data_IF_476917061162
#
_entry.id   IF_476917061162
#
_cell.length_a   1.000
_cell.length_b   1.000
_cell.length_c   1.000
_cell.angle_alpha   90.00
_cell.angle_beta   90.00
_cell.angle_gamma   90.00
#
_symmetry.space_group_name_H-M   'P 1'
#
loop_
_entity.id
_entity.type
_entity.pdbx_description
1 polymer ?
#
# COMPACT_ATOMS: atom_id res chain seq x y z
N UNK A 1 7.31 -0.12 -17.64
CA UNK A 1 7.44 0.83 -16.20
C UNK A 1 7.55 -0.06 -14.74
N UNK A 2 8.89 0.69 -14.53
CA UNK A 2 9.05 0.12 -12.43
C UNK A 2 8.47 1.55 -11.83
N UNK A 3 7.73 1.47 -11.02
CA UNK A 3 7.06 2.64 -10.23
C UNK A 3 7.60 3.02 -8.48
N UNK A 4 8.32 3.14 -8.27
CA UNK A 4 8.50 3.31 -6.67
C UNK A 4 7.80 4.15 -5.96
N UNK A 5 7.07 4.28 -4.62
CA UNK A 5 6.70 4.59 -4.10
C UNK A 5 6.72 4.69 -2.48
N UNK A 6 6.95 5.79 -1.98
CA UNK A 6 6.77 5.67 -0.50
C UNK A 6 6.08 6.98 -0.21
N UNK A 7 5.35 7.25 1.27
CA UNK A 7 4.86 8.40 1.32
C UNK A 7 4.05 8.37 2.83
N UNK A 8 3.63 9.15 3.37
CA UNK A 8 2.54 9.49 4.58
C UNK A 8 2.25 8.11 5.76
N UNK A 9 2.47 8.01 6.59
CA UNK A 9 2.28 7.29 7.57
C UNK A 9 0.56 8.06 8.18
N UNK A 10 -0.25 6.98 8.75
CA UNK A 10 -1.12 7.61 10.02
C UNK A 10 -0.84 8.60 10.83
N UNK A 11 0.00 8.85 11.53
CA UNK A 11 0.45 10.09 12.30
C UNK A 11 0.99 11.24 11.61
N UNK A 12 1.34 11.23 10.52
CA UNK A 12 1.80 12.41 9.37
C UNK A 12 0.57 12.71 8.29
N UNK A 13 -0.93 11.73 8.85
CA UNK A 13 -1.64 12.08 7.39
C UNK A 13 -2.95 12.83 8.03
N UNK A 14 -3.40 14.14 7.51
CA UNK A 14 -3.91 15.26 7.98
C UNK A 14 -5.41 14.32 8.78
N UNK A 15 -6.23 14.95 9.92
CA UNK A 15 -6.91 14.40 10.54
C UNK A 15 -6.64 12.63 10.99
N UNK A 16 -7.69 12.58 11.51
CA UNK A 16 -7.72 10.54 12.09
C UNK A 16 -8.16 10.13 11.00
N UNK A 17 -6.75 8.91 11.07
CA UNK A 17 -6.30 7.72 10.30
C UNK A 17 -8.06 7.03 10.31
N UNK A 18 -8.55 6.85 9.37
CA UNK A 18 -9.79 6.34 9.21
C UNK A 18 -9.87 5.68 7.87
N UNK A 19 -11.10 4.98 7.76
CA UNK A 19 -11.32 4.49 6.21
C UNK A 19 -11.40 5.51 5.20
N UNK A 20 -12.54 6.88 5.34
CA UNK A 20 -12.32 7.89 4.42
C UNK A 20 -11.01 8.37 4.33
N UNK A 21 -9.80 8.17 4.85
CA UNK A 21 -8.72 8.91 4.86
C UNK A 21 -7.97 7.89 3.73
N UNK A 22 -8.21 6.39 4.28
CA UNK A 22 -7.59 5.37 3.32
C UNK A 22 -7.90 5.40 2.17
N UNK A 23 -9.31 5.60 1.60
CA UNK A 23 -9.87 5.67 0.57
C UNK A 23 -8.96 6.92 -0.32
N UNK A 24 -9.02 8.10 0.55
CA UNK A 24 -8.54 9.35 -0.21
C UNK A 24 -6.56 8.71 -0.87
N UNK A 25 -6.17 7.99 -0.13
CA UNK A 25 -5.18 7.68 -0.25
C UNK A 25 -5.30 6.38 -1.85
N UNK A 26 -6.34 5.18 -1.94
CA UNK A 26 -6.35 4.31 -2.94
C UNK A 26 -6.86 5.32 -3.79
N UNK A 27 -8.17 6.47 -3.66
CA UNK A 27 -8.28 7.39 -5.14
C UNK A 27 -6.63 7.66 -5.81
N UNK A 28 -6.42 8.42 -4.95
CA UNK A 28 -4.82 8.49 -5.27
C UNK A 28 -3.52 8.22 -5.92
N UNK A 29 -3.71 7.07 -5.28
CA UNK A 29 -2.54 5.97 -5.43
C UNK A 29 -3.26 5.57 -7.34
N UNK A 30 -4.74 5.33 -7.25
CA UNK A 30 -5.61 4.60 -8.79
C UNK A 30 -5.30 6.43 -10.05
N UNK A 31 -5.20 6.85 -9.44
CA UNK A 31 -4.74 8.10 -10.35
C UNK A 31 -3.65 8.22 -10.97
N UNK A 32 -2.50 8.20 -9.97
CA UNK A 32 -1.24 7.79 -10.27
C UNK A 32 -0.48 6.76 -11.09
N UNK A 33 -1.53 5.79 -10.71
CA UNK A 33 -1.55 4.86 -11.50
C UNK A 33 -2.15 4.37 -13.26
N UNK A 34 -2.97 5.28 -12.95
CA UNK A 34 -3.38 5.35 -14.64
C UNK A 34 -3.12 6.20 -15.36
N UNK A 35 -1.99 7.37 -14.83
CA UNK A 35 -1.67 8.30 -15.27
C UNK A 35 -0.24 7.66 -16.08
N UNK A 36 0.80 7.02 -15.73
CA UNK A 36 1.59 6.35 -15.51
C UNK A 36 1.91 5.08 -16.46
N UNK A 37 0.75 4.06 -15.53
CA UNK A 37 0.75 2.87 -16.41
C UNK A 37 1.38 2.08 -16.50
N UNK A 38 1.99 1.65 -14.97
CA UNK A 38 3.65 0.87 -14.45
C UNK A 38 2.99 -0.66 -14.80
N UNK A 39 3.56 -1.85 -15.05
CA UNK A 39 3.71 -2.79 -15.21
C UNK A 39 4.21 -3.40 -13.76
N UNK A 40 4.94 -2.71 -12.91
CA UNK A 40 5.57 -2.96 -11.78
C UNK A 40 5.57 -1.63 -10.76
N UNK A 41 5.36 -2.01 -9.49
CA UNK A 41 4.99 -1.41 -8.92
C UNK A 41 5.65 -1.68 -7.49
N UNK A 42 6.56 -0.85 -6.54
CA UNK A 42 7.07 -0.99 -6.07
C UNK A 42 6.56 -0.45 -4.21
N UNK A 43 6.75 -1.18 -3.46
CA UNK A 43 6.27 -0.53 -1.68
C UNK A 43 6.77 -0.82 -0.77
N UNK A 44 7.01 0.00 0.22
CA UNK A 44 7.77 -0.64 1.48
C UNK A 44 6.67 -1.61 2.30
N UNK A 45 5.29 -1.82 1.99
CA UNK A 45 4.50 -1.89 3.06
C UNK A 45 4.16 -0.96 4.11
N UNK A 46 4.49 -0.02 4.65
CA UNK A 46 4.43 0.78 5.87
C UNK A 46 2.73 1.03 5.79
N UNK A 47 2.25 0.82 6.71
CA UNK A 47 1.17 1.51 6.99
C UNK A 47 0.63 3.00 6.35
N UNK A 48 -0.23 3.12 5.82
CA UNK A 48 -0.55 4.34 5.15
C UNK A 48 -0.22 4.47 4.08
N UNK A 49 -0.09 5.09 2.93
CA UNK A 49 0.54 5.32 1.60
C UNK A 49 0.69 4.10 0.69
N UNK A 50 1.66 3.37 1.76
CA UNK A 50 2.51 2.45 1.24
C UNK A 50 1.61 1.00 0.78
N UNK A 51 0.68 1.10 1.83
CA UNK A 51 -0.05 -0.27 1.83
C UNK A 51 -1.34 -0.14 1.23
N UNK A 52 -1.34 1.72 0.66
CA UNK A 52 -3.24 1.76 0.08
C UNK A 52 -2.71 1.72 -1.53
N UNK A 53 -1.30 1.97 -1.78
CA UNK A 53 -0.40 1.58 -3.36
C UNK A 53 -0.33 0.24 -3.27
N UNK A 54 -0.07 -0.48 -2.75
CA UNK A 54 0.23 -1.83 -2.50
C UNK A 54 -1.12 -2.65 -3.21
N UNK A 55 -2.80 -2.36 -2.55
CA UNK A 55 -3.70 -2.69 -2.40
C UNK A 55 -3.96 -2.21 -3.73
N UNK A 56 -4.02 -0.98 -4.46
CA UNK A 56 -4.16 -0.59 -5.43
C UNK A 56 -3.67 -1.62 -7.05
N UNK A 57 -2.34 -1.72 -6.71
CA UNK A 57 -1.92 -2.99 -7.41
C UNK A 57 -2.20 -3.79 -7.72
N UNK A 58 -2.49 -4.65 -6.37
CA UNK A 58 -3.14 -5.77 -6.42
C UNK A 58 -4.58 -5.68 -6.66
N UNK A 59 -5.24 -4.74 -6.98
CA UNK A 59 -6.47 -4.53 -7.50
C UNK A 59 -6.28 -4.72 -8.87
N UNK A 60 -5.73 -4.06 -9.29
CA UNK A 60 -5.29 -3.41 -10.75
C UNK A 60 -4.25 -5.19 -11.68
N UNK A 61 -4.37 -6.01 -10.69
CA UNK A 61 -3.46 -7.02 -11.40
C UNK A 61 -1.95 -6.90 -11.98
N UNK A 62 -1.79 -5.67 -11.16
CA UNK A 62 -0.08 -5.60 -11.53
C UNK A 62 0.62 -6.19 -10.62
N UNK A 63 2.13 -6.32 -11.00
CA UNK A 63 3.09 -7.33 -10.23
C UNK A 63 3.39 -5.89 -9.32
N UNK A 64 3.09 -6.23 -8.06
CA UNK A 64 3.59 -5.86 -6.89
C UNK A 64 5.13 -6.60 -6.12
N UNK A 65 6.05 -5.35 -5.64
CA UNK A 65 7.56 -5.94 -5.10
C UNK A 65 7.13 -5.66 -3.65
N UNK A 66 7.01 -6.44 -2.82
CA UNK A 66 6.81 -5.75 -1.51
C UNK A 66 8.24 -5.58 -0.67
N UNK A 67 9.23 -4.27 -0.76
CA UNK A 67 10.57 -4.23 -0.13
C UNK A 67 10.02 -3.95 1.19
N UNK A 68 10.14 -4.98 1.80
CA UNK A 68 9.92 -5.20 3.71
C UNK A 68 11.20 -4.79 4.34
N UNK A 69 11.50 -4.16 5.09
CA UNK A 69 13.02 -3.90 5.29
C UNK A 69 13.30 -4.86 6.67
N UNK A 70 12.37 -5.71 7.13
CA UNK A 70 12.64 -7.11 8.31
C UNK A 70 11.17 -7.60 8.64
N UNK A 71 11.21 -8.82 8.86
CA UNK A 71 10.42 -9.79 8.98
C UNK A 71 9.86 -9.28 10.61
N UNK A 72 8.52 -9.08 10.33
CA UNK A 72 7.38 -8.46 11.55
C UNK A 72 7.71 -6.71 11.80
N UNK A 73 7.77 -5.75 10.43
CA UNK A 73 7.70 -4.82 10.72
C UNK A 73 6.44 -4.47 11.28
N UNK A 74 5.20 -4.94 10.92
CA UNK A 74 3.85 -4.90 11.59
C UNK A 74 3.55 -5.16 12.79
N UNK A 75 4.51 -5.72 13.43
CA UNK A 75 4.21 -6.28 14.75
C UNK A 75 3.86 -5.41 16.42
N UNK A 76 4.16 -4.16 15.89
CA UNK A 76 3.38 -2.67 16.56
C UNK A 76 2.59 -2.23 16.07
N UNK A 77 1.87 -2.25 14.79
CA UNK A 77 0.57 -2.27 14.63
C UNK A 77 -0.65 -2.98 15.53
N UNK A 78 -2.22 -1.86 15.16
CA UNK A 78 -2.91 -2.69 15.60
C UNK A 78 -3.27 -4.03 15.16
N UNK A 79 -3.92 -5.32 15.76
CA UNK A 79 -4.04 -6.21 15.45
C UNK A 79 -5.37 -6.46 13.74
N UNK A 80 -5.80 -5.29 13.34
CA UNK A 80 -6.87 -5.13 12.47
C UNK A 80 -5.83 -4.66 11.84
N UNK A 81 -4.77 -3.58 11.65
CA UNK A 81 -4.03 -3.47 10.94
C UNK A 81 -2.80 -4.69 10.20
N UNK A 82 -2.69 -5.38 11.64
CA UNK A 82 -1.33 -6.56 11.26
C UNK A 82 -2.37 -7.58 10.08
N UNK A 83 -3.65 -7.92 10.00
CA UNK A 83 -4.29 -8.70 9.30
C UNK A 83 -4.45 -8.40 8.42
N UNK A 84 -5.04 -7.29 7.94
CA UNK A 84 -4.73 -6.37 6.86
C UNK A 84 -3.85 -6.63 5.87
N UNK A 85 -2.73 -5.87 6.38
CA UNK A 85 -1.66 -5.96 5.59
C UNK A 85 -0.61 -7.67 5.39
N UNK A 86 -1.18 -8.52 6.75
CA UNK A 86 -0.56 -10.06 5.65
C UNK A 86 -1.88 -10.32 4.44
N UNK A 87 -2.91 -9.77 4.49
CA UNK A 87 -4.15 -10.04 3.31
C UNK A 87 -3.16 -9.79 2.15
N UNK A 88 -2.91 -8.43 1.99
CA UNK A 88 -1.63 -7.99 0.99
C UNK A 88 -0.76 -8.61 0.73
N UNK A 89 -0.02 -9.21 1.90
CA UNK A 89 1.29 -9.94 1.79
C UNK A 89 1.00 -11.24 0.49
N UNK A 90 -0.50 -11.94 0.93
CA UNK A 90 -0.24 -13.40 0.50
C UNK A 90 -0.17 -13.39 -1.04
N UNK A 91 0.37 -14.17 -1.66
CA UNK A 91 0.62 -14.61 -3.08
C UNK A 91 -0.41 -14.48 -3.73
N UNK A 92 -0.67 -13.72 -4.70
CA UNK A 92 -1.75 -13.49 -6.22
C UNK A 92 -1.35 -13.90 -7.34
N UNK A 93 -1.72 -15.10 -7.38
CA UNK A 93 -1.48 -15.85 -9.14
C UNK A 93 -2.27 -15.07 -9.85
N UNK A 94 -1.57 -14.34 -11.06
CA UNK A 94 -2.20 -13.53 -12.12
C UNK A 94 -1.69 -14.65 -12.85
#
# INVERSE_FOLDING_TARGET
MILGFTGHRPNSLPGTYSERTYQALLDTANFVMSQYRPDTVISGMALGWDTAVAECAINRCLKLVAAIPFRGQESRWTQANQVEYLELLKPRHN
#
